data_IF_614202706621
#
_entry.id   IF_614202706621
#
_cell.length_a   1.000
_cell.length_b   1.000
_cell.length_c   1.000
_cell.angle_alpha   90.00
_cell.angle_beta   90.00
_cell.angle_gamma   90.00
#
_symmetry.space_group_name_H-M   'P 1'
#
loop_
_entity.id
_entity.type
_entity.pdbx_description
1 polymer ?
#
# COMPACT_ATOMS: atom_id res chain seq x y z
N UNK A 1 -61.65 47.57 -0.74
CA UNK A 1 -60.58 46.73 -1.13
C UNK A 1 -60.68 45.19 -1.18
N UNK A 2 -61.83 44.56 -2.10
CA UNK A 2 -62.35 42.99 -1.38
C UNK A 2 -61.36 42.15 -2.13
N UNK A 3 -60.66 41.63 -1.30
CA UNK A 3 -59.56 40.49 -1.23
C UNK A 3 -60.27 38.97 -1.78
N UNK A 4 -59.94 38.68 -3.23
CA UNK A 4 -60.78 37.45 -3.52
C UNK A 4 -60.90 36.46 -2.89
N UNK A 5 -61.05 35.77 -2.02
CA UNK A 5 -60.54 34.26 -1.22
C UNK A 5 -60.07 33.04 -2.00
N UNK A 6 -60.61 33.26 -3.32
CA UNK A 6 -61.22 32.22 -3.89
C UNK A 6 -59.17 31.77 -4.20
N UNK A 7 -58.81 33.53 -5.33
CA UNK A 7 -57.34 32.99 -5.06
C UNK A 7 -56.32 32.33 -4.56
N UNK A 8 -56.37 33.17 -3.24
CA UNK A 8 -55.28 32.66 -1.48
C UNK A 8 -55.54 31.27 -1.65
N UNK A 9 -56.85 30.29 -2.18
CA UNK A 9 -56.76 29.03 -1.41
C UNK A 9 -55.76 28.19 -2.66
N UNK A 10 -56.08 28.49 -3.60
CA UNK A 10 -55.20 27.71 -4.51
C UNK A 10 -53.69 28.30 -4.44
N UNK A 11 -53.36 29.63 -4.23
CA UNK A 11 -51.85 29.62 -4.41
C UNK A 11 -51.62 28.96 -2.79
N UNK A 12 -51.96 28.63 -1.96
CA UNK A 12 -51.82 27.41 -0.60
C UNK A 12 -51.15 26.18 -1.08
N UNK A 13 -52.53 25.78 -1.83
CA UNK A 13 -52.52 24.43 -1.78
C UNK A 13 -51.23 24.10 -2.93
N UNK A 14 -50.90 24.85 -3.78
CA UNK A 14 -49.10 25.17 -4.61
C UNK A 14 -48.54 25.07 -4.13
N UNK A 15 -48.44 25.95 -3.08
CA UNK A 15 -46.86 26.15 -1.86
C UNK A 15 -46.92 24.85 -1.28
N UNK A 16 -48.24 23.53 -0.88
CA UNK A 16 -47.88 22.87 -0.18
C UNK A 16 -47.29 21.42 -1.16
N UNK A 17 -47.96 21.72 -2.37
CA UNK A 17 -47.17 20.66 -3.45
C UNK A 17 -45.52 20.88 -3.74
N UNK A 18 -45.31 21.84 -3.53
CA UNK A 18 -44.00 21.88 -3.68
C UNK A 18 -43.02 22.15 -2.64
N UNK A 19 -43.76 21.82 -1.17
CA UNK A 19 -43.26 21.61 -0.31
C UNK A 19 -43.30 20.13 -0.09
N UNK A 20 -43.82 19.36 -1.16
CA UNK A 20 -43.95 17.72 -1.32
C UNK A 20 -42.58 17.07 -1.73
N UNK A 21 -41.81 16.55 -0.67
CA UNK A 21 -40.19 16.12 -0.71
C UNK A 21 -38.96 16.69 -0.42
N UNK A 22 -39.25 17.73 0.51
CA UNK A 22 -37.94 17.70 0.85
C UNK A 22 -36.83 17.05 1.49
N UNK A 23 -36.39 16.17 0.42
CA UNK A 23 -35.35 15.04 0.75
C UNK A 23 -34.49 15.46 1.49
N UNK A 24 -34.65 15.66 2.65
CA UNK A 24 -33.11 15.91 3.56
C UNK A 24 -32.38 15.11 3.13
N UNK A 25 -30.52 15.72 2.80
CA UNK A 25 -29.79 15.07 3.11
C UNK A 25 -29.02 14.03 4.23
N UNK A 26 -28.79 12.75 4.49
CA UNK A 26 -28.92 12.09 5.27
C UNK A 26 -27.72 12.58 6.04
N UNK A 27 -27.68 12.47 7.36
CA UNK A 27 -26.38 13.05 8.06
C UNK A 27 -25.17 11.74 7.76
N UNK A 28 -23.91 12.40 8.46
CA UNK A 28 -23.13 11.21 8.27
C UNK A 28 -23.60 10.25 9.55
N UNK A 29 -24.38 10.23 10.40
CA UNK A 29 -24.86 9.40 11.64
C UNK A 29 -25.79 8.32 11.49
N UNK A 30 -26.89 8.97 9.94
CA UNK A 30 -27.87 8.48 9.57
C UNK A 30 -27.37 7.30 8.76
N UNK A 31 -25.86 7.67 7.71
CA UNK A 31 -25.65 6.77 7.17
C UNK A 31 -25.09 5.72 7.72
N UNK A 32 -24.21 6.00 8.63
CA UNK A 32 -23.20 5.14 9.56
C UNK A 32 -24.55 3.93 10.57
N UNK A 33 -25.47 4.25 10.84
CA UNK A 33 -26.69 3.85 11.67
C UNK A 33 -26.94 2.81 10.79
N UNK A 34 -27.90 3.15 9.59
CA UNK A 34 -28.00 2.12 8.64
C UNK A 34 -27.07 1.27 7.92
N UNK A 35 -25.56 1.64 8.09
CA UNK A 35 -24.56 0.59 6.98
C UNK A 35 -24.31 -0.21 8.95
N UNK A 36 -24.67 0.28 10.04
CA UNK A 36 -24.24 -0.59 11.20
C UNK A 36 -25.49 -2.23 10.99
N UNK A 37 -26.99 -1.21 10.66
CA UNK A 37 -27.88 -2.25 10.49
C UNK A 37 -27.94 -3.27 9.53
N UNK A 38 -27.20 -2.75 8.54
CA UNK A 38 -26.91 -3.57 7.38
C UNK A 38 -26.22 -4.81 7.23
N UNK A 39 -25.19 -4.92 8.31
CA UNK A 39 -24.42 -6.08 8.89
C UNK A 39 -25.67 -7.19 9.64
N UNK A 40 -26.13 -6.15 10.73
CA UNK A 40 -27.35 -6.95 11.82
C UNK A 40 -27.91 -7.71 11.28
N UNK A 41 -28.60 -7.25 10.22
CA UNK A 41 -28.87 -8.14 9.17
C UNK A 41 -28.66 -8.99 8.12
N UNK A 42 -27.48 -9.49 8.31
CA UNK A 42 -26.93 -10.36 7.32
C UNK A 42 -26.79 -11.65 7.72
N UNK A 43 -27.14 -12.52 6.92
CA UNK A 43 -27.34 -14.11 7.36
C UNK A 43 -26.22 -14.49 7.56
N UNK A 44 -25.54 -15.67 8.14
CA UNK A 44 -24.80 -16.66 8.10
C UNK A 44 -23.65 -16.47 7.21
N UNK A 45 -24.39 -17.26 5.97
CA UNK A 45 -24.09 -17.09 4.34
C UNK A 45 -23.33 -15.91 3.88
N UNK A 46 -24.02 -14.53 4.19
CA UNK A 46 -23.49 -13.49 3.72
C UNK A 46 -22.29 -12.99 4.77
N UNK A 47 -22.28 -13.53 6.09
CA UNK A 47 -20.91 -12.99 7.06
C UNK A 47 -19.97 -13.69 6.50
N UNK A 48 -20.63 -15.44 6.38
CA UNK A 48 -19.21 -16.19 5.98
C UNK A 48 -18.49 -16.01 4.47
N UNK A 49 -19.05 -15.36 3.88
CA UNK A 49 -18.71 -14.90 2.55
C UNK A 49 -17.86 -12.95 2.80
N UNK A 50 -17.97 -12.52 3.58
CA UNK A 50 -18.13 -11.41 3.88
C UNK A 50 -16.28 -11.14 4.78
N UNK A 51 -16.65 -12.30 5.73
CA UNK A 51 -15.19 -12.72 6.77
C UNK A 51 -14.15 -13.90 6.07
N UNK A 52 -14.99 -14.50 5.39
CA UNK A 52 -13.82 -15.81 4.65
C UNK A 52 -13.43 -16.67 5.85
N UNK A 53 -14.67 -16.87 6.91
CA UNK A 53 -14.57 -17.87 8.30
C UNK A 53 -14.96 -18.95 7.90
N UNK A 54 -14.68 -20.23 8.57
CA UNK A 54 -14.87 -21.78 8.33
C UNK A 54 -15.33 -21.92 9.89
N UNK A 55 -15.37 -21.30 10.79
CA UNK A 55 -15.91 -21.60 11.88
C UNK A 55 -16.53 -20.03 12.23
N UNK A 56 -17.85 -19.92 12.87
CA UNK A 56 -18.33 -18.87 13.36
C UNK A 56 -18.57 -18.97 14.64
N UNK A 57 -17.58 -18.19 15.64
CA UNK A 57 -17.36 -18.39 17.45
C UNK A 57 -18.63 -17.76 18.12
N UNK A 58 -19.14 -16.04 17.88
CA UNK A 58 -19.65 -15.21 18.17
C UNK A 58 -20.11 -14.20 17.28
N UNK A 59 -21.03 -13.82 17.37
CA UNK A 59 -21.67 -12.30 16.58
C UNK A 59 -22.29 -12.17 17.38
N UNK A 60 -21.71 -10.73 17.43
CA UNK A 60 -22.65 -9.31 18.32
C UNK A 60 -22.08 -7.77 17.74
N UNK A 61 -22.25 -8.24 16.53
CA UNK A 61 -21.65 -6.79 15.61
C UNK A 61 -23.23 -5.51 16.05
N UNK A 62 -22.92 -4.49 15.92
CA UNK A 62 -21.35 -3.74 15.87
C UNK A 62 -20.31 -4.19 16.93
N UNK A 63 -20.24 -4.30 17.93
CA UNK A 63 -19.32 -4.76 19.34
C UNK A 63 -18.37 -5.28 18.88
N UNK A 64 -18.71 -6.26 18.62
CA UNK A 64 -17.55 -7.85 18.10
C UNK A 64 -18.07 -8.69 16.58
N UNK A 65 -17.26 -9.48 16.23
CA UNK A 65 -17.18 -10.94 15.42
C UNK A 65 -16.15 -11.77 15.72
N UNK A 66 -16.35 -12.72 16.03
CA UNK A 66 -15.42 -13.62 16.64
C UNK A 66 -15.71 -15.09 15.85
N UNK A 67 -14.35 -15.29 14.70
CA UNK A 67 -14.40 -16.75 14.32
C UNK A 67 -13.13 -17.39 14.05
N UNK A 68 -13.41 -17.97 13.58
CA UNK A 68 -11.90 -19.07 12.77
C UNK A 68 -12.19 -19.00 11.65
N UNK A 69 -10.83 -18.60 10.46
CA UNK A 69 -10.21 -18.10 9.46
C UNK A 69 -8.75 -19.38 9.38
N UNK A 70 -9.50 -19.90 7.82
CA UNK A 70 -7.89 -20.61 7.20
C UNK A 70 -7.20 -19.87 6.87
N UNK A 71 -6.26 -18.67 8.40
CA UNK A 71 -5.27 -17.93 7.26
C UNK A 71 -3.84 -17.96 9.01
N UNK A 72 -3.14 -16.85 8.41
CA UNK A 72 -2.56 -16.59 9.59
C UNK A 72 -2.71 -15.88 10.44
N UNK A 73 -2.80 -15.32 11.24
CA UNK A 73 -3.14 -14.14 11.91
C UNK A 73 -2.17 -12.36 10.94
N UNK A 74 -3.31 -11.44 11.16
CA UNK A 74 -2.59 -10.67 10.66
C UNK A 74 -1.25 -9.84 10.89
N UNK A 75 -0.97 -9.85 9.61
CA UNK A 75 0.85 -8.86 10.03
C UNK A 75 1.61 -9.95 10.12
N UNK A 76 1.16 -11.31 10.72
CA UNK A 76 2.00 -12.46 10.95
C UNK A 76 3.22 -13.33 9.82
N UNK A 77 2.39 -13.20 8.41
CA UNK A 77 2.81 -14.02 7.07
C UNK A 77 2.21 -12.85 5.96
N UNK A 78 3.23 -12.67 5.48
CA UNK A 78 3.13 -11.56 4.02
C UNK A 78 2.18 -12.62 3.21
N UNK A 79 2.19 -13.95 3.11
CA UNK A 79 1.64 -14.46 1.95
C UNK A 79 -0.32 -14.92 2.13
N UNK A 80 0.35 -15.26 3.71
CA UNK A 80 -1.25 -15.92 4.25
C UNK A 80 -2.01 -15.30 5.25
N UNK A 81 -1.48 -14.27 5.71
CA UNK A 81 -2.46 -13.41 6.26
C UNK A 81 -3.69 -13.24 6.37
N UNK A 82 -4.52 -13.56 7.29
CA UNK A 82 -6.08 -12.82 7.35
C UNK A 82 -6.22 -11.46 6.96
N UNK A 83 -7.14 -11.03 5.72
CA UNK A 83 -7.03 -10.03 5.44
C UNK A 83 -8.32 -9.21 6.17
N UNK A 84 -7.97 -8.01 6.79
CA UNK A 84 -8.51 -7.23 8.21
C UNK A 84 -10.08 -6.66 6.31
N UNK A 85 -11.22 -6.75 7.04
CA UNK A 85 -12.27 -6.25 6.11
C UNK A 85 -12.07 -4.72 6.40
N UNK A 86 -12.18 -3.80 5.71
CA UNK A 86 -11.72 -2.03 5.74
C UNK A 86 -12.47 -1.57 6.85
N UNK A 87 -13.61 -1.81 7.10
CA UNK A 87 -14.70 -1.93 8.07
C UNK A 87 -14.55 -2.18 9.80
N UNK A 88 -13.27 -2.50 9.71
CA UNK A 88 -12.99 -3.69 10.96
C UNK A 88 -11.91 -3.15 11.32
N UNK A 89 -11.43 -2.86 12.71
CA UNK A 89 -10.47 -3.05 13.69
C UNK A 89 -10.09 -4.67 14.18
N UNK A 90 -8.51 -4.84 13.89
CA UNK A 90 -8.68 -5.55 14.75
C UNK A 90 -8.53 -5.95 16.48
N UNK A 91 -9.29 -6.71 17.21
CA UNK A 91 -9.54 -6.96 18.30
C UNK A 91 -8.34 -8.03 19.01
N UNK A 92 -8.13 -9.15 18.32
CA UNK A 92 -7.47 -10.08 18.70
C UNK A 92 -7.26 -11.06 18.17
N UNK A 93 -6.26 -11.65 17.58
CA UNK A 93 -5.81 -12.84 16.52
C UNK A 93 -5.17 -13.66 17.71
N UNK A 94 -5.70 -14.96 17.74
CA UNK A 94 -4.71 -16.26 18.55
C UNK A 94 -4.94 -17.52 17.11
N UNK A 95 -3.36 -17.79 17.33
CA UNK A 95 -3.31 -19.06 16.29
C UNK A 95 -3.94 -20.11 16.74
N UNK A 96 -4.37 -21.27 16.17
CA UNK A 96 -4.90 -22.34 16.24
C UNK A 96 -4.40 -23.46 15.60
N UNK A 97 -4.75 -24.95 16.32
CA UNK A 97 -3.97 -25.65 15.58
C UNK A 97 -4.44 -26.25 14.28
N UNK A 98 -3.29 -26.76 13.56
CA UNK A 98 -3.67 -26.89 12.02
C UNK A 98 -5.04 -27.47 11.84
N UNK A 99 -5.50 -28.03 10.53
CA UNK A 99 -6.58 -28.63 10.38
C UNK A 99 -7.72 -28.91 11.43
N UNK A 100 -7.72 -27.61 12.15
CA UNK A 100 -8.93 -27.53 12.65
C UNK A 100 -10.16 -27.01 12.37
N UNK A 101 -11.16 -26.96 12.93
CA UNK A 101 -12.24 -25.76 12.83
C UNK A 101 -12.87 -25.76 11.81
N UNK A 102 -12.97 -27.10 10.53
CA UNK A 102 -13.44 -26.95 9.68
C UNK A 102 -12.69 -26.33 8.35
N UNK A 103 -11.42 -26.07 8.80
CA UNK A 103 -10.23 -25.59 7.68
C UNK A 103 -9.33 -26.95 6.62
N UNK A 104 -8.54 -27.13 5.95
CA UNK A 104 -8.35 -27.91 5.47
C UNK A 104 -7.03 -28.90 6.25
N UNK A 105 -6.82 -30.07 6.07
CA UNK A 105 -6.20 -30.66 7.00
C UNK A 105 -4.75 -30.68 7.17
N UNK A 106 -4.19 -29.42 6.34
CA UNK A 106 -2.84 -29.21 6.32
C UNK A 106 -2.84 -27.59 6.54
N UNK A 107 -3.82 -27.20 7.19
CA UNK A 107 -4.03 -25.55 6.93
C UNK A 107 -3.57 -24.87 8.29
N UNK A 108 -3.22 -23.98 8.29
CA UNK A 108 -2.95 -22.99 9.58
C UNK A 108 -4.71 -22.49 9.77
N UNK A 109 -5.00 -22.66 11.29
CA UNK A 109 -5.92 -21.53 11.54
C UNK A 109 -6.17 -20.83 12.67
N UNK A 110 -6.77 -19.58 12.05
CA UNK A 110 -6.39 -18.17 13.26
C UNK A 110 -7.99 -18.25 13.60
N UNK A 111 -8.18 -17.96 14.90
CA UNK A 111 -9.25 -17.14 15.72
C UNK A 111 -8.80 -15.62 15.84
N UNK A 112 -10.18 -15.18 15.08
CA UNK A 112 -10.04 -13.61 14.73
C UNK A 112 -11.17 -13.03 15.53
N UNK A 113 -10.81 -12.27 16.61
CA UNK A 113 -11.61 -10.87 16.90
C UNK A 113 -11.75 -9.89 15.95
N UNK A 114 -12.96 -9.31 15.70
CA UNK A 114 -12.73 -7.96 14.83
C UNK A 114 -13.77 -7.18 15.41
N UNK A 115 -13.88 -5.66 15.68
CA UNK A 115 -15.22 -4.81 15.75
C UNK A 115 -15.50 -3.99 14.90
N UNK A 116 -15.93 -3.36 14.55
CA UNK A 116 -16.77 -2.24 13.40
C UNK A 116 -15.75 -1.12 14.13
N UNK A 117 -15.27 -0.42 12.88
CA UNK A 117 -14.56 0.74 13.77
C UNK A 117 -15.82 2.15 14.15
N UNK A 118 -15.27 3.16 15.00
CA UNK A 118 -16.21 3.94 14.81
C UNK A 118 -16.57 5.09 13.89
N UNK A 119 -17.62 5.83 14.11
CA UNK A 119 -18.02 6.66 13.01
C UNK A 119 -16.94 7.70 12.92
N UNK A 120 -16.23 8.12 13.75
CA UNK A 120 -14.87 8.65 13.56
C UNK A 120 -13.76 8.29 12.69
N UNK A 121 -13.94 7.01 12.42
CA UNK A 121 -13.09 6.55 11.14
C UNK A 121 -13.94 5.43 10.13
N UNK A 122 -15.55 6.03 9.87
CA UNK A 122 -16.15 5.73 8.62
C UNK A 122 -16.46 6.16 7.45
N UNK A 123 -15.79 5.76 6.82
CA UNK A 123 -15.83 6.36 5.40
C UNK A 123 -16.38 5.20 4.25
N UNK A 124 -17.53 5.62 3.12
CA UNK A 124 -17.91 4.76 2.28
C UNK A 124 -17.15 4.39 1.47
N UNK A 125 -16.99 3.24 0.74
CA UNK A 125 -16.76 3.08 -0.31
C UNK A 125 -17.63 2.24 -1.10
N UNK A 126 -17.35 2.45 -2.75
CA UNK A 126 -17.80 1.39 -4.01
C UNK A 126 -16.93 1.85 -4.91
N UNK A 127 -16.36 0.30 -5.17
CA UNK A 127 -16.32 -0.09 -6.22
C UNK A 127 -16.95 -0.19 -7.99
N UNK A 128 -16.77 0.20 -8.80
CA UNK A 128 -17.89 0.96 -9.75
C UNK A 128 -16.86 -0.34 -10.90
N UNK A 129 -16.80 -1.77 -11.57
CA UNK A 129 -16.39 -1.91 -12.74
C UNK A 129 -16.79 -0.67 -13.80
N UNK A 130 -15.85 -1.58 -14.85
CA UNK A 130 -15.96 -0.09 -16.21
C UNK A 130 -15.31 -0.77 -17.24
N UNK A 131 -15.70 -0.01 -18.42
CA UNK A 131 -14.75 -0.49 -19.45
C UNK A 131 -14.07 0.60 -19.78
N UNK A 132 -12.91 0.65 -20.47
CA UNK A 132 -12.27 2.05 -20.36
C UNK A 132 -12.30 3.01 -21.38
N UNK A 133 -13.12 3.07 -22.16
CA UNK A 133 -14.30 3.81 -23.14
C UNK A 133 -15.22 4.76 -22.24
N UNK A 134 -15.30 4.04 -21.25
CA UNK A 134 -17.26 4.62 -20.53
C UNK A 134 -15.99 5.15 -19.40
N UNK A 135 -14.95 5.36 -19.36
CA UNK A 135 -14.21 6.05 -18.08
C UNK A 135 -14.78 7.48 -17.93
N UNK A 136 -14.69 8.57 -18.56
CA UNK A 136 -15.28 9.95 -19.19
C UNK A 136 -16.56 9.97 -18.59
N UNK A 137 -17.55 9.37 -18.80
CA UNK A 137 -19.22 8.98 -18.67
C UNK A 137 -19.33 8.75 -17.28
N UNK A 138 -18.75 7.43 -16.57
CA UNK A 138 -18.53 7.50 -15.43
C UNK A 138 -17.98 8.92 -13.98
N UNK A 139 -17.21 9.18 -14.66
CA UNK A 139 -16.71 9.87 -13.34
C UNK A 139 -17.61 11.57 -13.73
N UNK A 140 -17.77 11.77 -15.18
CA UNK A 140 -18.61 13.06 -14.93
C UNK A 140 -20.14 12.54 -14.09
N UNK A 141 -20.93 11.52 -13.72
CA UNK A 141 -21.56 11.92 -12.55
C UNK A 141 -21.21 11.83 -11.19
N UNK A 142 -19.92 11.71 -10.90
CA UNK A 142 -19.82 12.52 -9.80
C UNK A 142 -18.94 13.64 -9.97
N UNK A 143 -19.18 14.69 -11.08
CA UNK A 143 -18.88 15.89 -11.21
C UNK A 143 -17.15 16.01 -11.80
N UNK A 144 -16.93 14.71 -11.55
CA UNK A 144 -15.25 14.62 -12.59
C UNK A 144 -15.29 14.86 -13.69
N UNK A 145 -13.66 15.77 -14.43
CA UNK A 145 -13.80 15.31 -16.04
C UNK A 145 -12.52 14.95 -15.56
N UNK A 146 -11.83 14.28 -16.46
CA UNK A 146 -10.37 13.45 -16.89
C UNK A 146 -9.05 14.05 -16.46
N UNK A 147 -9.19 15.51 -16.48
CA UNK A 147 -8.38 16.95 -16.23
C UNK A 147 -8.15 16.57 -14.91
N UNK A 148 -9.17 16.06 -13.91
CA UNK A 148 -8.98 15.90 -12.56
C UNK A 148 -8.20 15.09 -11.83
N UNK A 149 -7.72 13.83 -12.98
CA UNK A 149 -6.97 13.08 -12.90
C UNK A 149 -5.98 12.92 -12.70
N UNK A 150 -4.64 12.79 -11.67
CA UNK A 150 -3.38 12.83 -11.77
C UNK A 150 -3.26 11.20 -13.03
N UNK A 151 -2.59 11.07 -13.87
CA UNK A 151 -2.17 10.23 -14.22
C UNK A 151 -0.36 9.88 -13.32
N UNK A 152 -0.42 8.25 -12.88
CA UNK A 152 0.72 7.92 -12.71
C UNK A 152 1.54 7.68 -13.41
N UNK A 153 2.32 8.89 -13.72
CA UNK A 153 3.27 8.36 -15.00
C UNK A 153 4.54 7.39 -14.89
N UNK A 154 4.44 5.66 -14.42
CA UNK A 154 4.96 4.90 -13.67
C UNK A 154 5.29 4.25 -15.53
N UNK A 155 5.20 4.54 -16.41
CA UNK A 155 5.93 3.80 -17.95
C UNK A 155 6.97 3.60 -17.32
N UNK A 156 7.94 3.66 -16.94
CA UNK A 156 9.16 3.88 -16.92
C UNK A 156 10.13 2.25 -16.43
N UNK A 157 9.02 1.62 -15.33
CA UNK A 157 9.52 0.24 -14.88
C UNK A 157 9.23 -0.90 -16.17
N UNK A 158 8.32 -0.81 -16.21
CA UNK A 158 8.25 -1.87 -17.06
C UNK A 158 8.85 -2.36 -18.33
N UNK A 159 9.61 -1.64 -18.63
CA UNK A 159 10.51 -1.56 -19.87
C UNK A 159 11.84 -2.15 -19.72
N UNK A 160 12.37 -2.35 -18.61
CA UNK A 160 13.40 -2.24 -18.04
C UNK A 160 14.25 -3.76 -18.12
N UNK A 161 13.23 -4.81 -17.97
CA UNK A 161 13.80 -6.08 -17.84
C UNK A 161 13.58 -7.04 -18.86
N UNK A 162 13.51 -6.77 -20.64
CA UNK A 162 13.47 -7.38 -21.57
C UNK A 162 14.46 -7.79 -22.12
N UNK A 163 15.50 -6.80 -22.32
CA UNK A 163 16.05 -6.79 -23.43
C UNK A 163 17.69 -6.25 -23.45
N UNK A 164 18.41 -7.12 -22.55
CA UNK A 164 19.80 -6.97 -22.44
C UNK A 164 20.52 -7.97 -22.25
N UNK A 165 21.01 -9.06 -23.36
CA UNK A 165 22.23 -9.73 -23.43
C UNK A 165 23.50 -8.82 -23.29
N UNK A 166 23.98 -9.01 -21.86
CA UNK A 166 25.25 -8.88 -21.42
C UNK A 166 26.46 -9.39 -22.28
N UNK A 167 27.64 -9.48 -22.98
CA UNK A 167 28.71 -10.19 -23.06
C UNK A 167 29.33 -9.55 -22.80
N UNK A 168 30.64 -10.39 -21.54
CA UNK A 168 32.05 -9.87 -21.46
C UNK A 168 32.14 -10.94 -20.17
N UNK A 169 33.66 -11.03 -20.16
CA UNK A 169 34.07 -12.27 -19.99
C UNK A 169 35.19 -12.61 -18.48
N UNK A 170 34.58 -11.95 -17.76
CA UNK A 170 34.08 -12.32 -16.37
C UNK A 170 33.03 -11.79 -15.55
N UNK A 171 31.89 -12.63 -15.61
CA UNK A 171 30.23 -11.63 -15.60
C UNK A 171 29.33 -12.65 -14.51
N UNK A 172 28.59 -11.96 -13.60
CA UNK A 172 27.54 -12.95 -12.99
C UNK A 172 26.81 -13.11 -14.42
N UNK A 173 26.74 -14.50 -14.55
CA UNK A 173 26.66 -15.38 -15.58
C UNK A 173 25.34 -15.34 -16.43
N UNK A 174 24.34 -15.57 -15.26
CA UNK A 174 22.82 -15.14 -14.77
C UNK A 174 22.16 -15.00 -14.02
N UNK A 175 21.01 -14.07 -13.93
CA UNK A 175 20.07 -14.60 -12.83
C UNK A 175 19.22 -15.15 -13.27
N UNK A 176 18.70 -16.60 -12.46
CA UNK A 176 17.58 -17.73 -13.23
C UNK A 176 16.26 -17.48 -11.55
N UNK A 177 15.19 -17.76 -12.48
CA UNK A 177 14.15 -17.93 -11.41
C UNK A 177 13.86 -19.39 -11.43
N UNK A 178 13.38 -20.28 -10.85
CA UNK A 178 13.33 -21.89 -10.88
C UNK A 178 12.17 -21.36 -9.61
N UNK A 179 10.63 -20.96 -9.77
CA UNK A 179 9.55 -21.37 -9.02
C UNK A 179 9.50 -19.69 -8.38
N UNK A 180 9.57 -20.17 -7.40
CA UNK A 180 9.53 -18.96 -6.41
C UNK A 180 11.09 -18.14 -5.92
N UNK A 181 12.10 -18.88 -6.08
CA UNK A 181 13.06 -18.68 -5.97
C UNK A 181 14.14 -17.93 -6.68
N UNK A 182 15.02 -17.02 -6.43
CA UNK A 182 15.84 -16.96 -7.83
C UNK A 182 17.31 -17.57 -7.16
N UNK A 183 17.92 -17.80 -8.56
CA UNK A 183 19.36 -18.07 -7.99
C UNK A 183 20.46 -17.44 -9.48
N UNK A 184 21.64 -17.14 -8.62
CA UNK A 184 22.36 -16.55 -9.54
C UNK A 184 23.73 -17.67 -9.53
N UNK A 185 24.17 -17.19 -11.12
CA UNK A 185 25.45 -18.00 -11.22
C UNK A 185 26.49 -16.91 -11.36
N UNK A 186 27.59 -17.23 -10.40
CA UNK A 186 29.01 -16.18 -10.34
C UNK A 186 29.90 -17.57 -10.64
N UNK A 187 30.92 -17.03 -11.75
CA UNK A 187 31.98 -17.98 -12.28
C UNK A 187 31.51 -19.00 -12.19
N UNK A 188 30.31 -19.54 -12.92
CA UNK A 188 29.68 -20.87 -13.14
C UNK A 188 29.42 -21.56 -12.05
N UNK A 189 29.45 -21.23 -10.72
CA UNK A 189 28.78 -21.34 -9.69
C UNK A 189 27.41 -21.01 -9.36
N UNK A 190 26.23 -22.37 -9.29
CA UNK A 190 24.94 -21.33 -8.60
C UNK A 190 24.76 -21.13 -7.33
N UNK A 191 24.62 -19.84 -6.89
CA UNK A 191 24.04 -19.63 -5.50
C UNK A 191 22.53 -19.23 -5.44
N UNK A 192 22.09 -20.28 -4.18
CA UNK A 192 20.63 -19.45 -3.97
C UNK A 192 20.05 -21.14 -3.15
N UNK A 193 19.18 -20.99 -2.49
CA UNK A 193 17.73 -20.17 -3.32
C UNK A 193 17.76 -18.67 -2.46
N UNK A 194 17.56 -17.56 -2.94
CA UNK A 194 16.89 -16.24 -2.74
C UNK A 194 15.38 -16.47 -2.54
N UNK A 195 15.11 -15.44 -1.94
CA UNK A 195 13.28 -15.18 -1.38
C UNK A 195 13.23 -14.01 -3.06
N UNK A 196 14.38 -13.21 -2.95
CA UNK A 196 14.37 -11.81 -4.20
C UNK A 196 15.96 -11.31 -4.27
N UNK A 197 16.03 -11.03 -5.36
CA UNK A 197 17.28 -10.08 -6.48
C UNK A 197 16.87 -9.15 -6.03
N UNK A 198 17.26 -8.00 -5.29
CA UNK A 198 16.74 -6.30 -5.03
C UNK A 198 17.78 -5.65 -6.21
N UNK A 199 19.12 -5.80 -6.25
CA UNK A 199 20.03 -4.94 -7.07
C UNK A 199 20.68 -5.40 -7.68
N UNK A 200 21.65 -5.48 -8.89
CA UNK A 200 22.61 -5.91 -9.22
C UNK A 200 23.12 -4.58 -9.97
N UNK A 201 24.40 -4.73 -9.66
CA UNK A 201 25.53 -3.63 -10.61
C UNK A 201 26.12 -4.05 -11.83
N UNK A 202 26.46 -3.47 -13.03
CA UNK A 202 26.86 -3.96 -14.40
C UNK A 202 28.18 -4.20 -14.56
N UNK A 203 28.82 -3.67 -13.53
CA UNK A 203 30.66 -3.63 -13.59
C UNK A 203 31.10 -5.16 -13.26
N UNK A 204 31.60 -5.60 -14.61
CA UNK A 204 31.65 -6.63 -14.57
C UNK A 204 33.26 -7.08 -13.72
N UNK A 205 34.20 -5.87 -13.24
CA UNK A 205 35.53 -6.76 -11.80
C UNK A 205 34.85 -5.73 -11.06
N UNK A 206 33.29 -5.56 -10.87
CA UNK A 206 33.18 -5.17 -9.51
C UNK A 206 31.47 -5.27 -9.35
N UNK A 207 31.06 -7.06 -9.38
CA UNK A 207 29.95 -7.49 -9.09
C UNK A 207 29.00 -6.79 -7.23
N UNK A 208 28.21 -6.16 -7.54
CA UNK A 208 27.31 -6.48 -6.66
C UNK A 208 25.76 -7.01 -6.53
N UNK A 209 25.56 -7.50 -5.81
CA UNK A 209 24.58 -8.04 -6.12
C UNK A 209 23.66 -8.39 -3.83
N UNK A 210 22.52 -7.47 -3.83
CA UNK A 210 21.65 -7.13 -3.08
C UNK A 210 20.62 -8.21 -2.94
N UNK A 211 20.52 -9.22 -2.32
CA UNK A 211 19.45 -10.11 -2.30
C UNK A 211 18.77 -10.51 -0.83
N UNK A 212 17.14 -11.14 -0.77
CA UNK A 212 16.83 -11.39 0.35
C UNK A 212 16.62 -12.76 0.61
N UNK A 213 16.82 -13.30 1.97
CA UNK A 213 16.88 -14.75 2.72
C UNK A 213 16.57 -14.27 3.94
N UNK A 214 15.63 -15.23 4.40
CA UNK A 214 14.55 -15.67 5.52
C UNK A 214 14.49 -14.22 6.35
N UNK A 215 14.01 -12.97 5.66
CA UNK A 215 13.18 -12.00 5.52
C UNK A 215 14.44 -10.79 5.70
N UNK A 216 15.82 -11.11 5.81
CA UNK A 216 17.06 -10.31 5.83
C UNK A 216 17.69 -9.71 4.70
N UNK A 217 18.03 -8.66 4.77
CA UNK A 217 19.29 -8.50 3.72
C UNK A 217 20.77 -8.42 3.27
N UNK A 218 21.07 -8.86 2.33
CA UNK A 218 22.43 -9.61 2.21
C UNK A 218 23.04 -8.96 0.86
N UNK A 219 24.25 -8.50 0.89
CA UNK A 219 24.98 -8.33 -0.01
C UNK A 219 26.27 -9.35 -0.62
N UNK A 220 26.29 -9.62 -1.69
CA UNK A 220 27.29 -9.91 -2.70
C UNK A 220 28.73 -8.93 -3.56
N UNK A 221 29.66 -8.82 -2.46
CA UNK A 221 30.63 -8.09 -3.30
C UNK A 221 31.90 -8.50 -3.02
N UNK A 222 32.48 -9.40 -3.67
CA UNK A 222 33.57 -10.24 -3.27
C UNK A 222 33.75 -10.96 -1.81
N UNK A 223 32.87 -10.66 -1.05
CA UNK A 223 32.48 -11.70 0.08
C UNK A 223 30.76 -11.33 0.24
N UNK A 224 29.81 -12.51 1.22
CA UNK A 224 29.07 -11.95 1.73
C UNK A 224 28.87 -11.22 2.86
N UNK A 225 28.01 -9.77 2.76
CA UNK A 225 28.00 -9.11 4.03
C UNK A 225 26.54 -9.19 4.34
N UNK A 226 26.12 -9.17 5.60
CA UNK A 226 24.77 -9.13 6.33
C UNK A 226 24.45 -9.71 7.53
N UNK A 227 23.47 -10.58 8.44
CA UNK A 227 22.31 -9.77 8.10
C UNK A 227 22.15 -8.26 8.04
N UNK A 228 21.44 -7.23 7.44
CA UNK A 228 20.77 -6.43 7.44
C UNK A 228 19.22 -6.49 7.67
N UNK A 229 18.59 -5.29 8.20
CA UNK A 229 17.43 -4.97 7.84
C UNK A 229 16.83 -4.37 6.83
N UNK A 230 17.91 -3.24 6.49
CA UNK A 230 17.70 -2.74 5.44
C UNK A 230 18.84 -2.93 4.33
N UNK A 231 19.28 -2.56 3.34
CA UNK A 231 20.58 -1.88 2.67
C UNK A 231 19.66 -0.79 1.49
N UNK A 232 19.99 0.27 1.93
CA UNK A 232 19.75 1.83 1.10
C UNK A 232 20.73 1.81 -0.19
N UNK A 233 22.16 1.79 0.28
CA UNK A 233 22.95 1.45 -1.05
C UNK A 233 24.36 0.68 -1.01
N UNK A 234 24.91 0.30 -1.78
CA UNK A 234 26.27 -0.36 -1.91
C UNK A 234 26.97 -0.11 -3.32
N UNK A 235 28.20 0.37 -2.95
CA UNK A 235 29.09 0.70 -4.16
C UNK A 235 30.24 -0.72 -3.58
N UNK A 236 31.03 -0.93 -5.23
CA UNK A 236 32.77 -1.44 -4.76
C UNK A 236 33.06 -0.88 -5.95
N UNK A 237 34.34 -0.66 -5.89
CA UNK A 237 35.14 -0.42 -6.92
C UNK A 237 37.13 -1.23 -6.10
N UNK A 238 37.96 -0.90 -7.21
CA UNK A 238 39.37 -1.11 -6.94
C UNK A 238 39.71 -0.54 -5.23
N UNK A 239 39.15 0.11 -4.84
CA UNK A 239 39.89 1.00 -3.54
C UNK A 239 38.74 0.32 -2.15
N UNK A 240 37.77 -0.38 -2.59
CA UNK A 240 36.70 -0.77 -1.67
C UNK A 240 35.31 -0.94 -2.13
N UNK A 241 34.84 -0.70 -0.77
CA UNK A 241 33.27 -0.91 -0.97
C UNK A 241 32.94 0.21 0.64
N UNK A 242 31.29 0.40 0.01
CA UNK A 242 30.41 0.95 0.88
C UNK A 242 29.57 -0.06 0.97
N UNK A 243 28.78 0.47 1.95
CA UNK A 243 27.19 -0.18 2.41
C UNK A 243 26.49 0.38 2.74
N UNK A 244 25.61 1.35 2.98
CA UNK A 244 24.88 2.19 3.78
C UNK A 244 23.60 1.00 4.00
N UNK A 245 23.41 0.84 5.14
CA UNK A 245 21.98 -0.52 5.86
C UNK A 245 21.86 0.17 7.33
N UNK A 246 20.40 -0.38 7.42
CA UNK A 246 20.09 -0.32 8.53
C UNK A 246 20.04 -1.92 9.38
N UNK A 247 20.40 -1.53 10.54
CA UNK A 247 20.27 -2.70 11.56
C UNK A 247 20.26 -2.66 12.81
N UNK A 248 18.99 -3.45 13.60
CA UNK A 248 18.32 -3.00 14.75
C UNK A 248 18.08 -1.75 14.35
N UNK A 249 16.97 -1.38 13.76
CA UNK A 249 16.59 0.11 13.30
C UNK A 249 17.30 1.33 13.30
N UNK A 250 18.46 1.12 13.52
CA UNK A 250 19.38 2.15 13.36
C UNK A 250 20.64 2.00 11.48
N UNK A 251 20.72 3.32 11.50
CA UNK A 251 21.46 3.20 10.66
C UNK A 251 22.90 3.09 10.42
N UNK A 252 23.65 2.75 9.57
CA UNK A 252 25.30 2.54 9.65
C UNK A 252 25.61 2.46 8.40
N UNK A 253 27.07 3.31 8.43
CA UNK A 253 27.37 3.26 6.67
C UNK A 253 29.40 2.40 6.89
N UNK A 254 29.15 0.88 5.97
CA UNK A 254 30.35 0.39 6.28
C UNK A 254 31.23 0.52 5.04
N UNK A 255 32.24 1.37 5.74
CA UNK A 255 33.38 1.75 4.87
C UNK A 255 34.47 1.10 4.84
N UNK A 256 34.95 0.02 3.70
CA UNK A 256 35.74 -1.31 3.98
C UNK A 256 36.44 -1.86 5.51
N UNK A 257 35.14 -1.66 6.03
CA UNK A 257 34.79 -2.56 7.39
C UNK A 257 35.06 -1.39 8.53
N UNK A 258 35.36 -0.33 8.31
CA UNK A 258 35.08 0.66 9.53
C UNK A 258 33.38 1.54 9.10
N UNK A 259 33.07 0.82 10.49
CA UNK A 259 31.31 1.05 10.53
C UNK A 259 31.15 2.47 10.71
N UNK A 260 30.47 3.53 10.84
CA UNK A 260 30.10 4.63 11.07
C UNK A 260 28.68 5.16 11.42
N UNK A 261 28.19 5.21 12.25
CA UNK A 261 26.68 5.85 12.81
C UNK A 261 26.55 6.62 12.26
N UNK A 262 26.21 7.00 11.09
CA UNK A 262 25.57 8.54 10.19
C UNK A 262 24.80 9.30 12.12
N UNK A 263 24.81 10.39 11.67
CA UNK A 263 23.65 11.35 12.31
C UNK A 263 22.38 11.08 11.63
N UNK A 264 21.25 10.82 12.43
CA UNK A 264 20.22 10.86 11.72
C UNK A 264 19.78 11.91 11.12
N UNK A 265 19.30 11.76 10.04
CA UNK A 265 18.88 13.25 9.06
C UNK A 265 17.97 13.18 8.14
N UNK A 266 17.35 13.80 7.50
CA UNK A 266 16.24 14.05 6.94
C UNK A 266 16.35 13.37 5.49
N UNK A 267 17.20 13.29 4.77
CA UNK A 267 17.92 12.33 3.88
C UNK A 267 19.37 12.34 3.96
N UNK A 268 19.50 10.79 3.22
CA UNK A 268 21.04 11.23 3.37
C UNK A 268 21.39 10.42 2.04
N UNK A 269 22.30 11.28 1.32
CA UNK A 269 22.77 11.27 0.00
C UNK A 269 24.14 10.74 0.14
N UNK A 270 24.15 9.69 -0.32
CA UNK A 270 25.58 8.85 -0.44
C UNK A 270 26.35 8.96 -1.41
N UNK A 271 27.62 9.73 -1.68
CA UNK A 271 28.47 9.20 -2.99
C UNK A 271 29.36 8.65 -2.97
N UNK A 272 29.55 7.42 -3.65
CA UNK A 272 30.99 7.21 -2.93
C UNK A 272 31.73 6.92 -4.99
N UNK A 273 33.06 7.39 -4.41
CA UNK A 273 33.35 6.88 -6.15
C UNK A 273 35.17 7.41 -5.59
N UNK A 274 36.02 6.01 -6.02
CA UNK A 274 37.40 5.98 -5.79
C UNK A 274 37.87 5.89 -4.54
N UNK A 275 37.10 4.85 -4.31
CA UNK A 275 37.38 4.53 -2.54
C UNK A 275 37.77 5.90 -1.89
N UNK A 276 36.46 6.96 -2.03
CA UNK A 276 35.92 7.64 -1.23
C UNK A 276 34.63 8.02 -1.09
N UNK A 277 33.97 8.48 -0.16
CA UNK A 277 32.69 8.93 0.15
C UNK A 277 32.14 9.85 0.96
N UNK A 278 31.55 10.12 0.43
CA UNK A 278 30.98 11.72 0.85
C UNK A 278 29.51 11.94 1.41
N UNK A 279 28.70 11.47 2.73
CA UNK A 279 27.39 11.60 2.97
C UNK A 279 26.94 13.06 3.43
N UNK A 280 26.05 13.51 2.85
CA UNK A 280 25.58 14.67 3.26
C UNK A 280 24.21 14.56 3.88
N UNK A 281 23.71 15.59 4.96
CA UNK A 281 22.55 15.50 5.25
C UNK A 281 21.49 16.70 4.66
N UNK A 282 20.30 15.92 3.48
CA UNK A 282 19.84 16.53 2.57
C UNK A 282 18.57 17.64 3.60
N UNK A 283 19.24 19.05 3.84
CA UNK A 283 18.91 20.09 4.22
C UNK A 283 17.52 20.59 3.23
N UNK A 284 16.05 20.34 3.05
CA UNK A 284 15.16 20.64 3.08
C UNK A 284 14.72 21.63 2.12
N UNK A 285 15.24 22.06 0.82
CA UNK A 285 14.99 22.57 -0.10
C UNK A 285 15.06 21.85 -1.70
N UNK A 286 15.45 20.66 -1.98
CA UNK A 286 15.81 20.05 -3.21
C UNK A 286 14.41 19.15 -2.72
N UNK A 287 13.44 18.55 -3.60
CA UNK A 287 12.43 18.09 -3.60
C UNK A 287 13.15 16.70 -4.64
N UNK A 288 14.20 15.86 -4.10
CA UNK A 288 14.54 15.05 -4.65
C UNK A 288 13.26 13.44 -4.20
N UNK A 289 12.68 12.73 -5.31
CA UNK A 289 12.42 11.41 -4.00
C UNK A 289 13.23 11.28 -3.04
N UNK A 290 12.63 10.93 -1.71
CA UNK A 290 13.47 10.37 -0.87
C UNK A 290 12.83 9.31 -0.85
N UNK A 291 13.46 7.99 -0.29
CA UNK A 291 13.53 6.65 0.09
C UNK A 291 12.26 6.74 1.32
N UNK A 292 12.15 7.75 2.18
CA UNK A 292 11.58 7.70 3.63
C UNK A 292 10.36 8.67 3.27
N UNK A 293 9.27 8.24 4.30
CA UNK A 293 7.91 8.82 4.03
C UNK A 293 7.99 9.92 4.57
N UNK A 294 8.33 11.17 4.51
CA UNK A 294 8.29 12.29 4.90
C UNK A 294 8.06 13.69 3.58
N UNK A 295 7.25 14.81 4.53
CA UNK A 295 6.91 16.15 3.19
C UNK A 295 7.08 16.79 4.19
N UNK A 296 7.24 17.82 3.67
CA UNK A 296 7.35 19.28 3.67
C UNK A 296 5.91 19.89 3.90
N UNK A 297 5.29 20.29 5.22
CA UNK A 297 4.35 20.98 5.28
C UNK A 297 4.79 22.73 5.76
N UNK A 298 5.04 23.87 5.48
CA UNK A 298 4.68 24.42 5.81
C UNK A 298 6.42 25.17 6.39
N UNK A 299 7.24 24.59 5.48
CA UNK A 299 8.72 23.92 6.06
C UNK A 299 8.80 23.47 7.36
N UNK A 300 7.99 22.67 7.71
CA UNK A 300 8.60 21.56 8.49
C UNK A 300 8.23 20.25 7.83
N UNK A 301 9.15 19.66 8.48
CA UNK A 301 8.81 18.19 7.66
C UNK A 301 8.01 17.18 8.80
N UNK A 302 7.18 16.35 8.07
CA UNK A 302 6.15 15.61 8.91
C UNK A 302 6.28 13.93 8.35
N UNK A 303 6.68 13.21 8.97
CA UNK A 303 6.77 11.55 8.72
C UNK A 303 5.52 11.35 9.02
N UNK A 304 5.49 10.48 7.48
CA UNK A 304 4.05 9.76 7.25
C UNK A 304 3.78 8.45 7.66
N UNK A 305 4.43 7.97 8.38
CA UNK A 305 4.32 6.72 9.21
C UNK A 305 6.07 5.80 8.79
N UNK A 306 6.02 4.79 9.89
CA UNK A 306 6.79 3.83 8.78
C UNK A 306 6.65 2.79 8.29
N UNK A 307 7.26 2.61 7.31
CA UNK A 307 6.91 1.51 5.91
C UNK A 307 6.46 0.27 6.80
N UNK A 308 5.15 -0.17 5.99
CA UNK A 308 5.10 -1.96 6.19
C UNK A 308 6.23 -2.47 5.59
N UNK A 309 6.92 -2.15 5.00
CA UNK A 309 8.45 -2.83 4.61
C UNK A 309 9.76 -1.65 4.30
N UNK A 310 10.83 -1.55 4.85
CA UNK A 310 11.67 -0.38 4.78
C UNK A 310 12.20 -0.68 3.30
N UNK A 311 12.14 -1.45 2.84
CA UNK A 311 13.09 -1.67 1.37
C UNK A 311 12.07 -2.66 0.05
N UNK A 312 11.02 -2.02 0.16
CA UNK A 312 10.27 -2.19 -1.16
C UNK A 312 10.83 -0.87 -2.06
N UNK A 313 11.53 -1.09 -3.14
CA UNK A 313 11.80 -0.20 -3.91
C UNK A 313 9.86 0.61 -4.67
N UNK A 314 10.08 1.55 -3.71
CA UNK A 314 8.82 2.71 -4.31
C UNK A 314 8.82 2.79 -5.54
N UNK A 315 7.94 2.26 -6.52
CA UNK A 315 7.88 2.75 -7.36
C UNK A 315 6.87 4.04 -7.56
N UNK A 316 7.33 5.12 -6.98
CA UNK A 316 6.39 6.23 -7.03
C UNK A 316 5.29 5.97 -5.55
N UNK A 317 5.50 7.35 -4.63
CA UNK A 317 4.49 7.33 -4.05
C UNK A 317 3.72 9.08 -4.76
N UNK A 318 2.27 9.24 -4.84
CA UNK A 318 2.02 10.38 -5.41
C UNK A 318 1.43 10.78 -3.67
N UNK A 319 2.15 11.84 -3.41
CA UNK A 319 1.40 12.89 -2.60
C UNK A 319 0.95 14.21 -2.49
N UNK A 320 -0.72 14.22 -2.35
CA UNK A 320 -1.40 14.80 -2.48
C UNK A 320 -1.77 15.48 -1.28
N UNK A 321 -2.21 16.87 -1.00
CA UNK A 321 -2.48 17.94 -0.21
C UNK A 321 -3.90 18.11 -0.20
N UNK A 322 -4.50 17.52 0.60
CA UNK A 322 -6.01 17.39 1.04
C UNK A 322 -6.59 18.68 2.43
N UNK A 323 -7.16 19.80 2.05
CA UNK A 323 -7.08 20.82 3.58
C UNK A 323 -6.16 20.25 4.58
N UNK A 324 -4.78 20.54 3.91
CA UNK A 324 -3.76 20.86 4.21
C UNK A 324 -3.30 19.95 4.65
N UNK A 325 -3.73 18.48 4.91
CA UNK A 325 -3.44 16.93 5.10
C UNK A 325 -2.38 16.34 4.04
N UNK A 326 -1.84 15.92 4.21
CA UNK A 326 -1.10 14.76 3.02
C UNK A 326 -1.35 13.64 3.24
N UNK A 327 -2.08 13.23 2.01
CA UNK A 327 -2.82 11.92 1.48
C UNK A 327 -1.38 10.86 0.60
N UNK A 328 -0.92 10.11 0.93
CA UNK A 328 0.18 9.57 0.46
C UNK A 328 -0.71 7.95 -0.48
N UNK A 329 -0.92 8.38 -1.84
CA UNK A 329 -1.07 7.16 -2.65
C UNK A 329 0.17 6.34 -2.42
N UNK A 330 0.60 5.03 -2.01
CA UNK A 330 1.63 4.30 -2.17
C UNK A 330 1.05 3.18 -3.35
N UNK A 331 2.42 2.80 -3.97
CA UNK A 331 2.31 1.83 -4.95
C UNK A 331 3.25 0.69 -4.84
N UNK A 332 2.60 -0.56 -3.55
CA UNK A 332 3.63 -1.22 -3.08
C UNK A 332 3.35 -2.02 -4.50
N UNK A 333 4.82 -2.37 -4.63
CA UNK A 333 5.19 -3.56 -5.74
C UNK A 333 5.62 -5.01 -4.87
N UNK A 334 4.82 -5.46 -4.23
CA UNK A 334 4.88 -6.55 -3.38
C UNK A 334 4.03 -7.27 -3.92
N UNK A 335 4.51 -8.92 -4.30
CA UNK A 335 3.41 -9.74 -5.52
C UNK A 335 2.80 -9.11 -6.06
N UNK A 336 2.82 -7.85 -7.04
CA UNK A 336 2.71 -7.13 -8.13
C UNK A 336 1.33 -6.28 -7.64
N UNK A 337 1.11 -6.02 -6.36
CA UNK A 337 -0.22 -5.45 -5.95
C UNK A 337 0.26 -3.69 -5.22
N UNK A 338 -0.38 -2.67 -5.82
CA UNK A 338 -0.34 -1.38 -5.19
C UNK A 338 -1.19 -1.32 -4.38
N UNK A 339 -1.31 -0.07 -3.07
CA UNK A 339 -1.78 -0.32 -1.83
C UNK A 339 -2.03 1.42 -1.52
N UNK A 340 -3.63 1.64 -1.16
CA UNK A 340 -3.63 3.09 -0.76
C UNK A 340 -3.93 2.94 0.43
N UNK A 341 -3.05 4.14 1.27
CA UNK A 341 -3.08 4.50 2.37
C UNK A 341 -3.27 5.82 2.69
N UNK A 342 -4.32 6.57 3.93
CA UNK A 342 -5.05 7.92 4.65
C UNK A 342 -5.25 7.56 5.90
N UNK A 343 -3.83 8.32 6.69
CA UNK A 343 -4.45 8.23 8.01
C UNK A 343 -4.52 7.03 9.10
N UNK A 344 -3.08 6.57 8.81
CA UNK A 344 -2.89 5.09 8.91
C UNK A 344 -3.80 3.97 8.52
N UNK A 345 -4.75 4.01 7.73
CA UNK A 345 -5.56 3.39 7.44
C UNK A 345 -5.17 2.71 6.04
N UNK A 346 -5.15 1.34 5.73
CA UNK A 346 -4.86 0.74 4.11
C UNK A 346 -6.11 0.11 3.46
N UNK A 347 -6.96 1.02 2.52
CA UNK A 347 -8.33 0.89 2.12
C UNK A 347 -8.13 -0.76 0.67
N UNK A 348 -7.03 -1.36 1.35
CA UNK A 348 -6.72 -2.56 -0.11
C UNK A 348 -5.54 -2.82 -0.67
N UNK A 349 -5.90 -3.71 -1.17
CA UNK A 349 -4.43 -4.43 -2.39
C UNK A 349 -5.32 -4.60 -3.60
N UNK A 350 -4.16 -3.98 -4.66
CA UNK A 350 -5.13 -3.46 -6.20
C UNK A 350 -4.06 -4.19 -7.11
N UNK A 351 -4.39 -5.12 -7.84
CA UNK A 351 -3.22 -5.29 -9.14
C UNK A 351 -2.69 -4.44 -9.85
N UNK A 352 -3.06 -3.24 -10.17
CA UNK A 352 -2.35 -1.99 -10.75
C UNK A 352 -3.47 -0.44 -10.49
N UNK A 353 -3.09 0.53 -9.84
CA UNK A 353 -3.60 1.48 -9.51
C UNK A 353 -3.36 2.70 -10.98
N UNK A 354 -4.23 2.99 -11.50
CA UNK A 354 -3.50 4.00 -12.99
C UNK A 354 -4.00 5.24 -12.82
N UNK A 355 -4.42 5.66 -11.98
CA UNK A 355 -5.14 7.15 -12.32
C UNK A 355 -5.87 7.74 -10.64
N UNK A 356 -5.62 8.55 -9.78
CA UNK A 356 -6.74 9.19 -8.92
C UNK A 356 -6.84 10.89 -8.99
N UNK A 357 -8.27 11.04 -8.34
CA UNK A 357 -8.81 12.47 -8.04
C UNK A 357 -9.37 12.79 -6.80
N UNK A 358 -9.00 14.02 -6.34
CA UNK A 358 -9.94 13.82 -5.14
C UNK A 358 -10.70 15.61 -5.52
N UNK A 359 -11.92 15.37 -4.65
CA UNK A 359 -13.10 16.21 -5.14
C UNK A 359 -14.07 16.40 -3.56
N UNK A 360 -14.32 17.05 -3.12
CA UNK A 360 -16.06 16.92 -2.20
C UNK A 360 -15.57 15.90 -1.30
N UNK A 361 -14.35 16.12 -0.58
CA UNK A 361 -14.01 15.10 0.82
C UNK A 361 -14.11 13.53 0.12
N UNK A 362 -14.10 13.46 -0.88
CA UNK A 362 -13.94 12.27 -1.73
C UNK A 362 -12.37 11.78 -2.20
N UNK A 363 -12.26 10.95 -2.29
CA UNK A 363 -10.88 10.25 -3.23
C UNK A 363 -11.44 9.02 -4.32
N UNK A 364 -11.14 9.19 -5.15
CA UNK A 364 -11.27 8.41 -6.45
C UNK A 364 -10.24 7.99 -6.85
N UNK A 365 -10.10 6.75 -7.74
CA UNK A 365 -8.73 6.32 -8.01
C UNK A 365 -9.33 4.85 -9.27
N UNK A 366 -8.72 5.13 -9.94
CA UNK A 366 -9.02 3.38 -11.16
C UNK A 366 -7.93 2.78 -10.57
N UNK A 367 -8.56 1.16 -10.58
CA UNK A 367 -7.65 0.32 -10.55
C UNK A 367 -8.07 -0.83 -11.40
N UNK A 368 -7.05 -1.91 -11.67
CA UNK A 368 -7.31 -3.41 -12.20
C UNK A 368 -7.43 -4.47 -11.23
N UNK A 369 -8.21 -5.44 -11.51
CA UNK A 369 -8.45 -6.73 -10.73
C UNK A 369 -7.96 -7.38 -11.73
N UNK A 370 -7.29 -8.22 -12.01
CA UNK A 370 -7.35 -9.08 -13.51
C UNK A 370 -7.34 -8.19 -14.52
N UNK A 371 -8.42 -8.91 -15.44
CA UNK A 371 -8.33 -8.15 -16.89
C UNK A 371 -10.04 -6.84 -16.92
N UNK A 372 -10.28 -6.43 -15.23
CA UNK A 372 -11.26 -5.64 -15.56
C UNK A 372 -10.72 -4.42 -14.62
N UNK A 373 -11.21 -3.43 -14.90
CA UNK A 373 -11.24 -2.24 -14.60
C UNK A 373 -12.66 -1.30 -13.41
N UNK A 374 -12.01 -0.62 -12.57
CA UNK A 374 -12.92 -0.32 -11.34
C UNK A 374 -12.52 1.32 -11.03
N UNK A 375 -13.37 2.00 -11.32
CA UNK A 375 -13.21 3.17 -10.41
C UNK A 375 -13.66 3.20 -8.47
N UNK A 376 -12.79 2.76 -7.46
CA UNK A 376 -12.90 3.28 -6.42
C UNK A 376 -13.14 4.63 -5.85
N UNK A 377 -14.24 4.72 -5.37
CA UNK A 377 -14.56 6.17 -4.57
C UNK A 377 -14.83 5.56 -2.81
N UNK A 378 -14.23 6.89 -2.33
CA UNK A 378 -13.85 6.48 -1.01
C UNK A 378 -14.53 8.15 -0.39
N UNK A 379 -15.87 7.73 -0.03
CA UNK A 379 -16.56 9.24 0.34
C UNK A 379 -16.53 9.29 1.78
N UNK A 380 -16.45 10.52 2.56
CA UNK A 380 -15.87 11.00 4.01
C UNK A 380 -14.73 10.79 4.22
N UNK A 381 -14.03 11.41 3.37
CA UNK A 381 -12.53 11.72 4.43
C UNK A 381 -12.37 12.49 5.18
N UNK A 382 -13.32 12.67 6.46
CA UNK A 382 -12.55 13.42 7.12
C UNK A 382 -11.39 13.68 8.01
#
# INVERSE_FOLDING_TARGET
MVINFKNSIIFIFALLFFYGNIVFAETPQDIYTEYLKSFSNMNTEQLKKKFSYTELVNNKIPQSIEFWAEAYCPFTDPQYSYVIPHDFDLVSCEQGEVGSHGGCSTCIMSKIKLKVKGIDKFYQTSDIEYKEDDFESIISNYGLNKSDFSTSNNYWYLNWDKNRNLSSDKKIISVTQEKWNHYITLDEKKYGPYQEIINRTQDPNYPIIQYRYDNKYYVIMGRISGPYDTIMYANYDDKGYLIFYRKDKQFYIDFNGKIITPKMCYGMDVVYTQGKYIYDCVNGSAIRSIPNYGVYIDNEFKMLGEFPDPNSNCGTSQIISINGELVVIFFKYHHYQHYVYYRDMVFGSYDFITQFAYKNDSLYFSYMKGNKHYLKIIKNLI
#
